data_IF_694533793982
#
_entry.id   IF_694533793982
#
_cell.length_a   1.000
_cell.length_b   1.000
_cell.length_c   1.000
_cell.angle_alpha   90.00
_cell.angle_beta   90.00
_cell.angle_gamma   90.00
#
_symmetry.space_group_name_H-M   'P 1'
#
loop_
_entity.id
_entity.type
_entity.pdbx_description
1 polymer ?
#
# COMPACT_ATOMS: atom_id res chain seq x y z
N UNK A 1 22.21 3.40 21.40
CA UNK A 1 20.79 3.69 20.04
C UNK A 1 20.70 5.00 19.38
N UNK A 2 20.06 4.98 18.14
CA UNK A 2 19.28 6.19 17.65
C UNK A 2 18.21 6.47 18.04
N UNK A 3 17.95 6.84 19.00
CA UNK A 3 16.21 7.68 19.52
C UNK A 3 15.38 8.31 18.61
N UNK A 4 16.25 9.11 17.80
CA UNK A 4 15.63 10.06 16.59
C UNK A 4 15.13 8.83 15.80
N UNK A 5 16.05 7.81 15.46
CA UNK A 5 14.90 6.88 14.40
C UNK A 5 14.77 5.77 14.59
N UNK A 6 14.72 5.34 16.03
CA UNK A 6 13.95 4.17 16.84
C UNK A 6 12.61 4.68 17.06
N UNK A 7 11.81 3.99 16.70
CA UNK A 7 10.85 3.56 16.49
C UNK A 7 10.00 2.36 17.03
N UNK A 8 8.70 2.35 18.35
CA UNK A 8 8.23 1.12 18.56
C UNK A 8 7.24 0.92 17.98
N UNK A 9 6.55 -0.25 17.74
CA UNK A 9 5.83 -1.32 17.19
C UNK A 9 4.78 -1.80 18.47
N UNK A 10 3.50 -1.90 18.41
CA UNK A 10 2.91 -2.91 19.47
C UNK A 10 1.71 -3.46 18.77
N UNK A 11 1.02 -4.66 19.37
CA UNK A 11 -0.06 -5.05 18.95
C UNK A 11 -1.24 -4.97 20.34
N UNK A 12 -0.25 -4.46 21.46
CA UNK A 12 -0.60 -4.15 22.89
C UNK A 12 -1.15 -2.63 22.79
N UNK A 13 -1.80 -2.32 24.06
CA UNK A 13 -1.57 -0.88 24.40
C UNK A 13 0.05 -0.38 24.63
N UNK A 14 -0.45 1.20 24.12
CA UNK A 14 0.99 1.60 24.00
C UNK A 14 0.95 2.42 25.43
N UNK A 15 2.22 2.07 26.09
CA UNK A 15 3.01 2.52 26.92
C UNK A 15 3.92 3.48 27.15
N UNK A 16 4.46 4.72 27.86
CA UNK A 16 5.00 5.72 27.62
C UNK A 16 6.76 4.57 27.83
N UNK A 17 7.41 5.00 26.67
CA UNK A 17 8.81 4.19 26.51
C UNK A 17 10.09 5.13 26.87
N UNK A 18 10.84 4.87 27.43
CA UNK A 18 11.58 5.86 27.88
C UNK A 18 13.20 4.92 28.53
N UNK A 19 13.97 5.62 27.13
CA UNK A 19 15.58 5.09 26.88
C UNK A 19 16.62 6.52 27.01
N UNK A 20 17.20 6.26 28.00
CA UNK A 20 18.03 7.74 28.43
C UNK A 20 17.54 9.04 28.36
N UNK A 21 16.33 9.48 29.24
CA UNK A 21 15.28 9.93 29.60
C UNK A 21 14.35 10.38 27.83
N UNK A 22 14.85 9.98 26.98
CA UNK A 22 14.11 10.27 25.95
C UNK A 22 12.79 9.74 25.68
N UNK A 23 11.43 10.05 25.39
CA UNK A 23 10.82 9.23 24.66
C UNK A 23 10.55 8.54 23.54
N UNK A 24 10.57 7.79 23.67
CA UNK A 24 10.52 6.97 21.85
C UNK A 24 8.88 6.88 21.48
N UNK A 25 9.09 6.92 20.66
CA UNK A 25 7.59 7.29 19.85
C UNK A 25 7.18 5.64 19.21
N UNK A 26 5.80 6.17 19.15
CA UNK A 26 5.12 4.65 18.18
C UNK A 26 5.02 5.07 16.76
N UNK A 27 5.02 3.80 16.51
CA UNK A 27 4.41 3.93 14.77
C UNK A 27 3.39 2.74 14.56
N UNK A 28 2.60 2.91 13.90
CA UNK A 28 1.81 2.15 13.61
C UNK A 28 1.91 1.34 12.29
N UNK A 29 2.61 1.67 11.39
CA UNK A 29 3.16 0.98 10.00
C UNK A 29 4.58 0.97 9.62
N UNK A 30 4.89 -0.29 9.51
CA UNK A 30 6.24 -0.39 8.92
C UNK A 30 6.40 -0.75 7.53
N UNK A 31 6.92 -0.11 6.45
CA UNK A 31 7.47 -1.15 5.45
C UNK A 31 8.68 -1.59 5.13
N UNK A 32 8.54 -3.24 5.44
CA UNK A 32 9.51 -4.02 5.17
C UNK A 32 10.02 -4.41 3.72
N UNK A 33 10.71 -4.33 3.63
CA UNK A 33 10.55 -5.30 1.99
C UNK A 33 9.67 -5.24 1.35
N UNK A 34 9.48 -3.85 0.65
CA UNK A 34 7.92 -3.55 0.42
C UNK A 34 6.15 -3.93 0.96
N UNK A 35 6.53 -5.15 1.75
CA UNK A 35 5.12 -5.23 2.79
C UNK A 35 5.06 -3.88 3.69
N UNK A 36 3.39 -3.80 3.57
CA UNK A 36 3.40 -2.91 4.93
C UNK A 36 3.16 -3.72 5.97
N UNK A 37 3.73 -3.64 7.37
CA UNK A 37 3.62 -4.35 8.24
C UNK A 37 2.76 -3.62 9.16
N UNK A 38 1.66 -4.02 9.97
CA UNK A 38 1.02 -3.56 10.79
C UNK A 38 0.86 -4.42 12.20
N UNK A 39 1.27 -4.48 12.84
CA UNK A 39 0.78 -5.24 14.35
C UNK A 39 -0.72 -5.46 14.91
N UNK A 40 -1.71 -4.71 13.97
CA UNK A 40 -3.09 -5.32 14.03
C UNK A 40 -3.23 -4.98 12.49
N UNK A 41 -4.40 -6.12 12.56
CA UNK A 41 -5.00 -6.22 11.30
C UNK A 41 -4.16 -6.19 9.62
N UNK A 42 -3.29 -6.61 9.89
CA UNK A 42 -2.09 -6.87 8.56
C UNK A 42 -3.43 -7.50 7.52
N UNK A 43 -3.63 -8.77 7.80
CA UNK A 43 -5.01 -9.58 6.99
C UNK A 43 -5.67 -8.60 6.09
N UNK A 44 -6.58 -7.61 6.48
CA UNK A 44 -7.75 -7.46 5.83
C UNK A 44 -7.02 -5.60 5.08
N UNK A 45 -5.86 -5.23 5.31
CA UNK A 45 -4.98 -4.10 4.95
C UNK A 45 -4.62 -5.08 3.68
N UNK A 46 -3.97 -6.25 3.47
CA UNK A 46 -3.86 -6.68 2.36
C UNK A 46 -4.88 -7.04 1.36
N UNK A 47 -5.97 -7.48 1.90
CA UNK A 47 -6.83 -8.29 1.06
C UNK A 47 -7.48 -6.82 0.27
N UNK A 48 -7.62 -5.97 1.27
CA UNK A 48 -8.15 -4.62 0.59
C UNK A 48 -7.05 -3.96 -0.57
N UNK A 49 -6.07 -4.49 -0.03
CA UNK A 49 -4.44 -4.22 -1.34
C UNK A 49 -4.58 -5.40 -2.60
N UNK A 50 -5.05 -5.90 -2.41
CA UNK A 50 -5.58 -7.49 -3.60
C UNK A 50 -6.62 -6.95 -4.28
N UNK A 51 -7.82 -6.62 -3.55
CA UNK A 51 -9.12 -6.40 -3.98
C UNK A 51 -8.42 -4.91 -4.92
N UNK A 52 -7.87 -3.76 -4.75
CA UNK A 52 -7.71 -2.50 -5.20
C UNK A 52 -6.59 -2.95 -6.65
N UNK A 53 -5.92 -3.66 -6.11
CA UNK A 53 -4.56 -4.25 -7.54
C UNK A 53 -5.62 -4.48 -8.63
N UNK A 54 -6.41 -5.94 -8.48
CA UNK A 54 -7.13 -6.65 -9.18
C UNK A 54 -7.95 -5.92 -10.35
N UNK A 55 -8.48 -5.01 -9.10
CA UNK A 55 -9.65 -3.33 -10.01
C UNK A 55 -8.95 -2.85 -11.05
N UNK A 56 -7.70 -1.71 -10.21
CA UNK A 56 -7.31 -1.42 -11.08
C UNK A 56 -6.74 -2.25 -12.22
N UNK A 57 -6.11 -3.28 -12.57
CA UNK A 57 -5.50 -4.03 -13.60
C UNK A 57 -6.95 -4.32 -14.62
N UNK A 58 -7.93 -4.01 -14.02
CA UNK A 58 -9.35 -4.58 -14.90
C UNK A 58 -9.72 -3.26 -15.69
N UNK A 59 -9.49 -2.38 -15.16
CA UNK A 59 -9.65 -0.89 -15.93
C UNK A 59 -8.76 -0.62 -16.50
N UNK A 60 -7.28 -1.04 -16.62
CA UNK A 60 -6.44 -0.67 -17.25
C UNK A 60 -6.80 -1.91 -19.17
N UNK A 61 -7.26 -3.04 -18.63
CA UNK A 61 -7.23 -3.36 -19.65
C UNK A 61 -8.50 -3.21 -20.29
N UNK A 62 -9.72 -3.01 -20.02
CA UNK A 62 -10.40 -2.01 -20.37
C UNK A 62 -10.38 -0.89 -21.21
N UNK A 63 -9.70 0.07 -20.81
CA UNK A 63 -8.82 1.18 -21.52
C UNK A 63 -8.22 0.85 -22.84
N UNK A 64 -7.07 -0.08 -22.23
CA UNK A 64 -6.49 -0.47 -23.56
C UNK A 64 -6.85 -1.12 -24.63
N UNK A 65 -8.34 -2.25 -24.31
CA UNK A 65 -8.98 -2.45 -25.21
C UNK A 65 -10.22 -1.36 -25.98
N UNK A 66 -10.51 -0.06 -25.28
CA UNK A 66 -11.16 0.67 -26.38
C UNK A 66 -10.04 1.58 -27.05
N UNK A 67 -9.23 1.65 -26.79
CA UNK A 67 -7.93 2.21 -27.64
C UNK A 67 -7.34 1.39 -28.92
N UNK A 68 -7.51 0.14 -28.55
CA UNK A 68 -7.25 -0.74 -29.28
C UNK A 68 -8.09 -0.37 -30.88
N UNK A 69 -9.49 -0.77 -29.86
CA UNK A 69 -11.01 -0.81 -30.96
C UNK A 69 -10.74 0.38 -31.73
N UNK A 70 -11.14 2.03 -31.09
CA UNK A 70 -10.82 3.23 -32.02
C UNK A 70 -9.98 2.76 -32.73
N UNK A 71 -9.00 2.32 -32.72
CA UNK A 71 -7.65 2.54 -33.79
C UNK A 71 -8.40 1.69 -35.15
N UNK A 72 -8.76 1.02 -35.22
CA UNK A 72 -9.23 -0.16 -35.87
C UNK A 72 -10.58 0.50 -36.91
N UNK A 73 -11.60 1.36 -36.16
CA UNK A 73 -12.38 1.75 -36.65
C UNK A 73 -12.21 3.07 -37.29
N UNK A 74 -11.17 3.58 -36.91
CA UNK A 74 -10.34 4.91 -37.94
C UNK A 74 -9.50 4.08 -38.86
N UNK A 75 -9.21 3.18 -39.39
CA UNK A 75 -8.38 2.70 -40.56
C UNK A 75 -9.41 1.88 -41.30
N UNK A 76 -10.91 1.62 -40.53
CA UNK A 76 -11.69 1.31 -41.56
C UNK A 76 -12.30 2.25 -42.22
N UNK A 77 -12.25 3.57 -41.48
CA UNK A 77 -13.09 4.59 -42.70
C UNK A 77 -11.94 5.27 -43.38
N UNK A 78 -10.68 5.24 -43.59
CA UNK A 78 -9.68 5.78 -44.64
C UNK A 78 -9.69 4.97 -45.34
N UNK A 79 -9.96 3.73 -45.59
CA UNK A 79 -9.67 3.31 -47.35
C UNK A 79 -11.65 3.08 -47.89
#
# INVERSE_FOLDING_TARGET
>A
MNEQKTKVMTNGRKEPICVNNNKIDYENEYVYLGQVILPIDATSKEIDRRIWNAFKTILESERAYEKQRNKYDHQAETV
#
